data_IF_913665271616
#
_entry.id   IF_913665271616
#
_cell.length_a   1.000
_cell.length_b   1.000
_cell.length_c   1.000
_cell.angle_alpha   90.00
_cell.angle_beta   90.00
_cell.angle_gamma   90.00
#
_symmetry.space_group_name_H-M   'P 1'
#
loop_
_entity.id
_entity.type
_entity.pdbx_description
1 polymer ?
#
# COMPACT_ATOMS: atom_id res chain seq x y z
N UNK A 1 -4.40 13.36 10.17
CA UNK A 1 -3.25 12.48 9.60
C UNK A 1 -2.08 13.42 9.75
N UNK A 2 -0.95 12.69 10.71
CA UNK A 2 0.19 13.09 11.20
C UNK A 2 1.49 12.24 10.64
N UNK A 3 1.38 12.00 9.50
CA UNK A 3 2.25 10.98 8.14
C UNK A 3 3.45 11.53 8.35
N UNK A 4 5.22 11.20 8.71
CA UNK A 4 5.98 11.84 8.09
C UNK A 4 6.86 11.49 6.72
N UNK A 5 6.23 12.41 5.92
CA UNK A 5 6.89 11.79 4.04
C UNK A 5 7.98 12.02 4.21
N UNK A 6 9.08 12.20 5.06
CA UNK A 6 10.69 12.03 5.54
C UNK A 6 10.83 10.81 6.19
N UNK A 7 9.78 9.89 6.60
CA UNK A 7 10.24 8.81 7.43
C UNK A 7 10.08 7.80 6.26
N UNK A 8 10.85 6.28 6.71
CA UNK A 8 10.85 4.94 6.15
C UNK A 8 10.18 4.33 7.32
N UNK A 9 8.99 3.89 7.32
CA UNK A 9 7.76 3.45 8.57
C UNK A 9 8.87 2.11 8.49
N UNK A 10 9.11 1.44 9.52
CA UNK A 10 9.63 0.21 9.96
C UNK A 10 7.94 -1.01 10.97
N UNK A 11 7.05 -0.25 10.61
CA UNK A 11 5.76 -0.76 11.94
C UNK A 11 4.55 -1.05 10.69
N UNK A 12 4.15 -2.31 10.36
CA UNK A 12 2.89 -2.46 9.84
C UNK A 12 2.02 -1.84 10.29
N UNK A 13 1.73 -1.46 11.68
CA UNK A 13 0.34 -1.19 12.44
C UNK A 13 0.59 0.58 12.59
N UNK A 14 1.71 1.44 12.20
CA UNK A 14 1.31 2.35 12.03
C UNK A 14 0.59 2.95 10.25
N UNK A 15 0.14 1.80 9.58
CA UNK A 15 -0.18 1.73 8.28
C UNK A 15 -1.55 1.73 8.67
N UNK A 16 -1.88 1.33 9.56
CA UNK A 16 -3.62 0.87 9.71
C UNK A 16 -4.27 2.31 10.48
N UNK A 17 -3.48 2.32 11.75
CA UNK A 17 -3.35 3.24 12.46
C UNK A 17 -3.43 4.80 11.97
N UNK A 18 -2.33 5.17 11.59
CA UNK A 18 -2.68 6.76 10.88
C UNK A 18 -3.21 6.68 9.79
N UNK A 19 -3.59 5.38 8.99
CA UNK A 19 -4.20 5.95 7.61
C UNK A 19 -2.65 5.84 6.33
N UNK A 20 -2.24 5.00 6.55
CA UNK A 20 -0.72 4.71 5.47
C UNK A 20 -1.21 4.54 4.16
N UNK A 21 -2.48 4.94 3.57
CA UNK A 21 -2.81 4.27 1.96
C UNK A 21 -1.91 5.27 1.43
N UNK A 22 -1.84 5.10 0.06
CA UNK A 22 -1.34 5.92 -0.70
C UNK A 22 -0.01 7.00 -0.49
N UNK A 23 0.17 6.92 1.30
CA UNK A 23 1.55 7.80 1.43
C UNK A 23 2.42 7.66 2.24
N UNK A 24 2.63 6.81 2.97
CA UNK A 24 3.13 5.97 3.87
C UNK A 24 4.82 5.42 3.07
N UNK A 25 5.92 5.45 3.13
CA UNK A 25 6.85 4.50 3.10
C UNK A 25 7.12 3.61 3.91
N UNK A 26 6.79 2.51 3.66
CA UNK A 26 7.18 1.14 4.49
C UNK A 26 8.34 0.80 3.70
N UNK A 27 9.25 -0.23 4.90
CA UNK A 27 10.27 -1.22 4.16
C UNK A 27 9.42 -2.62 3.90
N UNK A 28 10.32 -3.36 3.46
CA UNK A 28 9.78 -4.25 2.56
C UNK A 28 9.11 -5.38 3.61
N UNK A 29 9.49 -5.75 4.93
CA UNK A 29 9.23 -6.66 5.55
C UNK A 29 7.82 -5.84 6.12
N UNK A 30 6.95 -4.82 6.40
CA UNK A 30 5.97 -4.19 7.04
C UNK A 30 5.19 -4.06 5.81
N UNK A 31 5.65 -3.73 4.65
CA UNK A 31 5.06 -3.87 3.10
C UNK A 31 4.17 -5.05 3.13
N UNK A 32 4.94 -6.36 3.36
CA UNK A 32 4.53 -7.48 3.14
C UNK A 32 3.46 -7.84 4.51
N UNK A 33 3.45 -7.64 5.47
CA UNK A 33 2.76 -7.54 6.71
C UNK A 33 1.66 -7.00 6.15
N UNK A 34 1.73 -5.74 6.28
CA UNK A 34 0.69 -4.94 5.44
C UNK A 34 -0.65 -5.50 4.68
N UNK A 35 -0.20 -6.11 3.50
CA UNK A 35 -0.53 -6.74 2.36
C UNK A 35 -1.16 -8.02 2.91
N UNK A 36 -0.34 -8.56 4.10
CA UNK A 36 -1.59 -9.97 4.41
C UNK A 36 -2.10 -9.76 5.55
N UNK A 37 -2.55 -8.65 6.56
CA UNK A 37 -3.29 -8.42 7.08
C UNK A 37 -4.26 -7.44 6.45
N UNK A 38 -4.11 -7.01 5.29
CA UNK A 38 -5.40 -5.53 4.92
C UNK A 38 -6.56 -6.47 4.62
N UNK A 39 -6.71 -7.50 4.76
CA UNK A 39 -8.38 -8.46 4.51
C UNK A 39 -8.94 -8.06 5.66
N UNK A 40 -8.18 -8.26 6.53
CA UNK A 40 -8.51 -8.31 8.46
C UNK A 40 -9.30 -6.71 8.79
N UNK A 41 -8.69 -5.71 8.16
CA UNK A 41 -9.26 -4.58 7.90
C UNK A 41 -10.05 -3.79 7.18
N UNK A 42 -10.86 -4.87 5.91
CA UNK A 42 -11.36 -4.76 5.22
C UNK A 42 -11.11 -3.81 4.26
N UNK A 43 -10.03 -4.01 3.73
CA UNK A 43 -9.11 -3.29 2.58
C UNK A 43 -8.68 -4.01 1.65
N UNK A 44 -8.81 -3.53 0.19
CA UNK A 44 -7.86 -4.73 -0.91
C UNK A 44 -6.37 -3.68 -1.17
N UNK A 45 -5.45 -4.31 -1.80
CA UNK A 45 -4.41 -3.70 -1.91
C UNK A 45 -4.68 -3.45 -3.55
N UNK A 46 -4.92 -1.93 -4.24
CA UNK A 46 -5.02 -1.92 -5.76
C UNK A 46 -3.93 -1.73 -6.14
N UNK A 47 -2.88 -1.42 -5.65
CA UNK A 47 -1.55 -0.87 -6.18
C UNK A 47 -0.48 -1.12 -5.16
N UNK A 48 1.10 -1.55 -5.33
CA UNK A 48 1.98 -1.21 -4.94
C UNK A 48 2.66 -0.47 -5.80
N UNK A 49 3.44 0.68 -5.40
CA UNK A 49 4.63 1.20 -5.78
C UNK A 49 6.10 1.31 -4.96
N UNK A 50 6.92 0.59 -5.79
CA UNK A 50 8.24 -0.06 -5.12
C UNK A 50 8.89 1.41 -5.35
N UNK A 51 10.32 1.76 -4.66
CA UNK A 51 11.38 2.69 -4.43
C UNK A 51 12.75 2.32 -3.98
N UNK A 52 13.59 3.38 -4.24
CA UNK A 52 14.76 3.03 -3.84
C UNK A 52 14.65 4.21 -2.00
N UNK A 53 14.91 3.96 -1.30
CA UNK A 53 14.96 5.00 0.34
C UNK A 53 16.45 5.86 0.06
N UNK A 54 16.72 6.77 0.11
CA UNK A 54 17.70 7.94 0.44
C UNK A 54 17.80 8.14 1.60
N UNK A 55 18.58 8.91 2.01
CA UNK A 55 19.03 10.13 2.94
C UNK A 55 18.00 10.71 3.36
N UNK A 56 16.79 9.93 3.88
CA UNK A 56 15.58 11.06 4.00
C UNK A 56 14.51 11.28 2.45
N UNK A 57 14.84 10.91 1.33
CA UNK A 57 13.90 10.44 0.01
C UNK A 57 13.80 9.65 -0.25
N UNK A 58 12.61 9.34 -0.89
CA UNK A 58 11.89 8.13 -1.69
C UNK A 58 11.77 8.25 -3.18
N UNK A 59 13.01 8.21 -3.81
CA UNK A 59 12.92 7.48 -5.48
C UNK A 59 12.24 6.30 -6.06
N UNK A 60 10.79 6.82 -6.40
CA UNK A 60 9.69 5.76 -7.34
C UNK A 60 10.62 5.34 -8.27
N UNK A 61 10.36 4.11 -8.61
CA UNK A 61 10.55 3.48 -9.73
C UNK A 61 9.91 2.74 -10.63
N UNK A 62 9.49 3.24 -11.81
CA UNK A 62 8.54 2.70 -12.88
C UNK A 62 8.67 0.96 -12.85
N UNK A 63 10.06 0.35 -12.81
CA UNK A 63 10.24 -0.81 -12.80
C UNK A 63 9.76 -1.59 -11.58
N UNK A 64 9.29 -1.08 -10.58
CA UNK A 64 8.96 -1.68 -9.72
C UNK A 64 6.79 -1.32 -8.99
N UNK A 65 5.88 -1.59 -10.15
CA UNK A 65 4.90 -1.43 -10.02
C UNK A 65 3.96 -2.34 -9.86
N UNK A 66 3.13 -2.40 -9.12
CA UNK A 66 2.15 -3.96 -9.11
C UNK A 66 0.78 -3.42 -8.73
N UNK A 67 0.10 -3.70 -10.33
CA UNK A 67 -1.63 -3.31 -10.10
C UNK A 67 -2.56 -4.38 -9.79
N UNK A 68 -3.20 -4.76 -8.29
CA UNK A 68 -4.29 -5.42 -8.12
C UNK A 68 -5.34 -5.41 -8.57
N UNK A 69 -6.64 -5.99 -8.11
CA UNK A 69 -8.09 -5.82 -8.01
C UNK A 69 -8.86 -4.18 -7.95
N UNK A 70 -9.53 -4.10 -8.51
CA UNK A 70 -10.41 -3.00 -8.18
C UNK A 70 -11.27 -2.88 -7.22
N UNK A 71 -11.63 -2.25 -6.32
CA UNK A 71 -12.71 -2.96 -5.11
C UNK A 71 -13.89 -2.06 -6.37
N UNK A 72 -15.31 -2.67 -6.05
CA UNK A 72 -15.69 -3.90 -4.91
C UNK A 72 -15.13 -5.19 -4.87
N UNK A 73 -14.59 -5.74 -4.09
CA UNK A 73 -14.36 -7.28 -4.43
C UNK A 73 -14.79 -7.90 -2.60
N UNK A 74 -15.40 -9.07 -3.31
CA UNK A 74 -15.43 -10.05 -2.44
C UNK A 74 -14.17 -10.59 -1.25
N UNK A 75 -14.07 -10.78 0.13
CA UNK A 75 -13.21 -11.45 0.76
C UNK A 75 -12.55 -12.74 0.43
N UNK A 76 -12.56 -13.50 -0.17
CA UNK A 76 -11.66 -14.28 -0.99
C UNK A 76 -10.88 -13.99 -1.79
N UNK A 77 -11.68 -13.25 -2.46
CA UNK A 77 -10.63 -12.68 -3.43
C UNK A 77 -9.62 -11.32 -3.14
N UNK A 78 -9.70 -11.20 -2.38
CA UNK A 78 -9.88 -10.15 -0.93
C UNK A 78 -8.09 -10.91 -1.25
N UNK A 79 -8.40 -11.91 -0.17
CA UNK A 79 -7.49 -12.41 0.80
C UNK A 79 -6.25 -13.03 -0.37
N UNK A 80 -6.61 -13.56 -1.31
CA UNK A 80 -5.94 -13.93 -2.90
C UNK A 80 -5.06 -13.11 -3.34
N UNK A 81 -6.02 -11.58 -3.85
CA UNK A 81 -5.16 -10.65 -4.42
C UNK A 81 -4.04 -10.15 -3.31
N UNK A 82 -4.10 -9.90 -2.29
CA UNK A 82 -3.17 -9.34 -0.98
C UNK A 82 -2.25 -9.98 -0.94
N UNK A 83 -2.36 -11.72 -1.15
CA UNK A 83 -0.51 -12.59 -0.93
C UNK A 83 -0.62 -12.63 -2.17
N UNK A 84 -1.03 -11.76 -3.34
CA UNK A 84 -0.10 -12.13 -4.51
C UNK A 84 0.33 -10.59 -4.62
N UNK A 85 0.12 -9.36 -4.13
CA UNK A 85 0.45 -8.46 -3.48
C UNK A 85 2.28 -8.26 -2.94
N UNK A 86 1.28 -9.56 -1.60
CA UNK A 86 2.98 -9.68 -0.65
C UNK A 86 3.71 -10.18 -1.44
N UNK A 87 3.65 -10.91 -2.35
CA UNK A 87 4.87 -12.22 -3.18
C UNK A 87 5.11 -11.03 -4.39
N UNK A 88 4.70 -10.30 -4.54
CA UNK A 88 5.70 -9.30 -5.44
C UNK A 88 6.60 -8.02 -4.92
N UNK A 89 6.21 -7.70 -3.88
CA UNK A 89 6.66 -6.93 -2.95
C UNK A 89 8.42 -7.90 -2.36
N UNK A 90 8.28 -9.86 -2.41
CA UNK A 90 9.06 -10.06 -1.46
C UNK A 90 9.86 -10.54 -3.03
N UNK A 91 9.82 -10.22 -4.13
CA UNK A 91 10.37 -10.43 -5.19
C UNK A 91 11.24 -9.37 -5.39
N UNK A 92 10.58 -8.40 -5.62
CA UNK A 92 11.30 -6.92 -5.44
C UNK A 92 11.67 -6.59 -4.49
N UNK A 93 12.39 -6.80 -3.15
CA UNK A 93 12.78 -6.60 -2.17
C UNK A 93 14.58 -6.49 -2.01
N UNK A 94 15.10 -7.47 -3.29
CA UNK A 94 16.36 -6.95 -3.71
C UNK A 94 16.76 -5.91 -4.47
N UNK A 95 15.78 -5.14 -5.03
CA UNK A 95 16.25 -4.20 -5.70
C UNK A 95 15.87 -3.10 -5.07
N UNK A 96 14.67 -3.06 -4.64
CA UNK A 96 13.63 -2.09 -3.65
C UNK A 96 13.73 -2.22 -2.51
N UNK A 97 14.03 -1.01 -1.67
CA UNK A 97 14.00 -1.03 -0.07
C UNK A 97 12.76 0.26 0.38
N UNK A 98 12.26 0.68 0.04
CA UNK A 98 10.81 1.19 0.00
C UNK A 98 9.44 1.42 -0.80
N UNK A 99 8.34 0.88 0.00
CA UNK A 99 7.26 0.21 -1.02
C UNK A 99 6.29 1.45 -0.13
N UNK A 100 5.86 2.29 -1.51
CA UNK A 100 3.88 2.71 -1.00
C UNK A 100 2.76 1.99 -1.17
N UNK A 101 1.72 1.76 -0.78
CA UNK A 101 0.96 0.89 -0.85
C UNK A 101 -0.57 1.73 -0.76
N UNK A 102 -1.22 1.55 -1.77
CA UNK A 102 -2.69 1.59 -1.83
C UNK A 102 -3.48 0.65 -1.50
N UNK A 103 -4.65 0.67 -0.57
CA UNK A 103 -4.97 -0.01 0.02
C UNK A 103 -6.93 0.71 0.22
N UNK A 104 -7.59 0.50 -0.57
CA UNK A 104 -9.08 1.38 -0.12
C UNK A 104 -10.09 -0.12 0.27
N UNK A 105 -10.94 0.74 0.75
CA UNK A 105 -12.13 -0.44 1.18
C UNK A 105 -12.33 -1.81 -0.18
N UNK A 106 -12.54 -2.99 0.67
CA UNK A 106 -13.19 -3.91 -0.38
C UNK A 106 -14.51 -3.36 -1.00
N UNK A 107 -15.55 -2.48 -0.23
CA UNK A 107 -16.93 -2.07 -0.60
C UNK A 107 -16.59 -1.32 -1.89
N UNK A 108 -15.23 -0.66 -2.23
CA UNK A 108 -15.48 0.57 -3.26
C UNK A 108 -14.56 1.26 -2.71
N UNK A 109 -13.69 2.63 -3.88
CA UNK A 109 -13.70 3.98 -3.81
C UNK A 109 -14.03 4.58 -2.95
N UNK A 110 -14.03 5.23 -2.01
CA UNK A 110 -14.52 6.08 -0.74
C UNK A 110 -14.64 7.50 -1.51
N UNK A 111 -15.67 7.48 -2.93
CA UNK A 111 -15.83 9.03 -3.04
C UNK A 111 -15.72 10.18 -2.66
N UNK A 112 -14.71 10.99 -2.01
CA UNK A 112 -14.66 12.20 -1.52
C UNK A 112 -15.26 13.35 -2.97
N UNK A 113 -15.79 12.98 -3.87
CA UNK A 113 -15.81 13.86 -5.02
C UNK A 113 -17.30 14.46 -3.86
N UNK A 114 -16.60 15.98 -3.68
CA UNK A 114 -17.62 16.72 -3.61
C UNK A 114 -17.41 17.68 -5.04
N UNK A 115 -19.08 17.48 -5.63
CA UNK A 115 -18.79 18.51 -6.60
C UNK A 115 -18.83 19.82 -6.48
N UNK A 116 -17.88 20.40 -7.33
CA UNK A 116 -17.53 21.72 -7.38
C UNK A 116 -19.00 22.24 -7.74
N UNK A 117 -19.78 23.14 -7.07
CA UNK A 117 -21.15 23.72 -7.52
C UNK A 117 -20.53 24.96 -8.80
N UNK A 118 -20.60 24.95 -9.69
CA UNK A 118 -20.94 25.87 -10.74
C UNK A 118 -21.81 27.00 -10.36
#
# INVERSE_FOLDING_TARGET
MNIDHQRRYESPDDFFVLGGSVVMKVSADPAIAICVAAAEHGLVVARIEGGIWHNSGFEARLDCIWDGVDPPVDRRTTEQNNCAAADFVRSERKLHDAFVITAPPMAGWCSSYKPRKQ
#
